data_IF_903762364476
#
_entry.id   IF_903762364476
#
_cell.length_a   1.000
_cell.length_b   1.000
_cell.length_c   1.000
_cell.angle_alpha   90.00
_cell.angle_beta   90.00
_cell.angle_gamma   90.00
#
_symmetry.space_group_name_H-M   'P 1'
#
loop_
_entity.id
_entity.type
_entity.pdbx_description
1 polymer ?
#
# COMPACT_ATOMS: atom_id res chain seq x y z
N UNK A 1 7.80 15.93 -2.63
CA UNK A 1 6.20 16.77 -1.92
C UNK A 1 6.42 14.67 -1.33
N UNK A 2 5.99 15.40 0.35
CA UNK A 2 4.83 14.67 0.67
C UNK A 2 3.75 14.95 1.80
N UNK A 3 2.67 14.08 1.11
CA UNK A 3 1.03 14.42 1.65
C UNK A 3 0.98 13.25 2.31
N UNK A 4 0.29 13.68 3.41
CA UNK A 4 -0.37 12.60 4.00
C UNK A 4 -1.81 12.19 3.93
N UNK A 5 -1.81 10.62 3.71
CA UNK A 5 -3.09 10.05 3.00
C UNK A 5 -4.59 10.46 3.47
N UNK A 6 -4.60 10.49 4.71
CA UNK A 6 -5.89 11.51 4.92
C UNK A 6 -5.84 13.26 4.25
N UNK A 7 -4.92 13.93 4.26
CA UNK A 7 -5.25 14.86 3.48
C UNK A 7 -5.70 14.83 2.04
N UNK A 8 -4.86 13.82 1.34
CA UNK A 8 -5.16 13.86 -0.53
C UNK A 8 -6.68 13.43 -0.64
N UNK A 9 -7.52 12.34 0.83
CA UNK A 9 -8.60 11.65 0.75
C UNK A 9 -9.27 12.80 0.89
N UNK A 10 -9.32 14.01 2.13
CA UNK A 10 -9.86 14.86 2.10
C UNK A 10 -10.18 15.94 0.81
N UNK A 11 -9.13 16.00 0.45
CA UNK A 11 -9.17 17.03 -1.28
C UNK A 11 -9.69 16.25 -2.46
N UNK A 12 -9.23 14.75 -2.18
CA UNK A 12 -10.76 14.31 -3.20
C UNK A 12 -11.88 14.18 -2.86
N UNK A 13 -12.45 13.80 -1.74
CA UNK A 13 -13.59 14.26 -1.05
C UNK A 13 -14.37 15.33 -1.30
N UNK A 14 -14.18 16.05 -1.42
CA UNK A 14 -13.95 17.65 -1.69
C UNK A 14 -14.90 18.03 -2.84
N UNK A 15 -13.68 17.12 -3.89
CA UNK A 15 -13.85 17.54 -4.92
C UNK A 15 -14.93 16.72 -5.68
N UNK A 16 -15.51 15.17 -5.10
CA UNK A 16 -15.95 14.46 -5.58
C UNK A 16 -17.74 15.08 -5.30
N UNK A 17 -17.59 15.47 -4.33
CA UNK A 17 -19.09 16.69 -3.62
C UNK A 17 -19.35 17.97 -4.49
N UNK A 18 -18.71 17.80 -5.67
CA UNK A 18 -19.39 18.88 -6.56
C UNK A 18 -19.42 18.50 -8.08
N UNK A 19 -19.46 16.82 -8.08
CA UNK A 19 -19.43 16.54 -9.41
C UNK A 19 -21.20 15.40 -8.99
N UNK A 20 -22.47 16.11 -9.91
CA UNK A 20 -23.74 15.91 -9.70
C UNK A 20 -23.88 14.10 -10.29
N UNK A 21 -22.69 13.65 -10.50
CA UNK A 21 -22.65 12.25 -11.29
C UNK A 21 -22.32 11.06 -10.03
N UNK A 22 -21.68 11.90 -9.28
CA UNK A 22 -20.95 10.97 -7.83
C UNK A 22 -22.32 11.11 -6.96
N UNK A 23 -22.49 9.82 -5.87
CA UNK A 23 -23.12 9.70 -4.89
C UNK A 23 -21.95 8.84 -4.05
N UNK A 24 -21.94 9.50 -2.67
CA UNK A 24 -21.17 8.91 -1.43
C UNK A 24 -21.83 8.77 -0.76
N UNK A 25 -21.88 7.56 -0.11
CA UNK A 25 -22.61 6.72 0.99
C UNK A 25 -22.16 6.47 2.03
N UNK A 26 -21.67 7.58 2.96
CA UNK A 26 -21.14 6.84 4.38
C UNK A 26 -21.64 5.40 5.14
N UNK A 27 -21.40 5.27 6.04
CA UNK A 27 -21.75 4.26 7.17
C UNK A 27 -22.59 3.15 6.40
N UNK A 28 -22.15 2.64 5.58
CA UNK A 28 -22.74 1.75 4.30
C UNK A 28 -21.44 0.67 3.88
N UNK A 29 -21.58 -0.52 4.52
CA UNK A 29 -21.11 -1.85 4.18
C UNK A 29 -21.78 -2.89 3.23
N UNK A 30 -20.33 -3.16 2.41
CA UNK A 30 -20.95 -4.54 1.39
C UNK A 30 -20.86 -5.51 1.89
N UNK A 31 -22.03 -6.39 1.90
CA UNK A 31 -22.16 -7.33 2.65
C UNK A 31 -22.16 -9.13 1.79
N UNK A 32 -22.59 -8.55 0.34
CA UNK A 32 -22.87 -9.43 -0.83
C UNK A 32 -22.76 -9.44 -2.00
N UNK A 33 -22.02 -9.88 -3.06
CA UNK A 33 -22.21 -9.63 -4.04
C UNK A 33 -22.56 -10.56 -5.13
N UNK A 34 -23.90 -10.22 -6.54
CA UNK A 34 -23.69 -11.50 -7.29
C UNK A 34 -23.51 -10.79 -8.62
N UNK A 35 -22.84 -11.37 -9.82
CA UNK A 35 -22.82 -10.68 -11.27
C UNK A 35 -23.36 -11.63 -12.29
N UNK A 36 -23.47 -10.88 -13.43
CA UNK A 36 -24.34 -11.43 -14.36
C UNK A 36 -23.29 -11.37 -15.65
N UNK A 37 -23.72 -11.87 -16.91
CA UNK A 37 -22.61 -11.33 -18.10
C UNK A 37 -22.92 -9.47 -18.40
N UNK A 38 -23.96 -9.51 -17.81
CA UNK A 38 -24.13 -7.77 -18.17
C UNK A 38 -24.05 -7.06 -16.90
N UNK A 39 -24.19 -7.28 -15.64
CA UNK A 39 -24.41 -6.40 -14.70
C UNK A 39 -23.67 -7.08 -13.44
N UNK A 40 -23.49 -6.06 -12.58
CA UNK A 40 -23.37 -6.80 -10.98
C UNK A 40 -23.98 -6.04 -9.98
N UNK A 41 -24.16 -6.75 -9.30
CA UNK A 41 -25.26 -6.13 -7.76
C UNK A 41 -24.25 -6.36 -6.90
N UNK A 42 -24.70 -5.87 -5.65
CA UNK A 42 -24.37 -5.70 -3.54
C UNK A 42 -25.14 -5.42 -3.12
N UNK A 43 -24.90 -6.34 -2.09
CA UNK A 43 -26.24 -6.01 -1.11
C UNK A 43 -25.43 -5.14 0.03
N UNK A 44 -25.99 -3.90 0.52
CA UNK A 44 -25.24 -2.74 1.03
C UNK A 44 -25.94 -2.62 2.41
N UNK A 45 -25.77 -2.95 3.70
CA UNK A 45 -26.17 -2.39 4.92
C UNK A 45 -25.89 -0.87 5.06
N UNK A 46 -27.02 -0.03 5.24
CA UNK A 46 -26.74 1.20 5.49
C UNK A 46 -27.82 1.62 6.75
N UNK A 47 -27.76 2.66 7.13
CA UNK A 47 -28.45 3.43 8.58
C UNK A 47 -29.89 2.63 8.58
N UNK A 48 -30.41 2.94 7.06
CA UNK A 48 -31.85 2.31 7.12
C UNK A 48 -31.95 1.02 6.83
N UNK A 49 -31.49 0.23 6.74
CA UNK A 49 -30.97 -1.33 6.52
C UNK A 49 -30.13 -1.80 5.66
N UNK A 50 -30.91 -2.63 5.08
CA UNK A 50 -30.35 -3.49 3.35
C UNK A 50 -30.79 -3.18 2.54
N UNK A 51 -30.22 -2.60 1.69
CA UNK A 51 -30.36 -2.38 0.34
C UNK A 51 -29.33 -3.04 -0.60
N UNK A 52 -30.06 -3.46 -2.02
CA UNK A 52 -29.38 -3.61 -3.22
C UNK A 52 -29.14 -2.33 -4.53
N UNK A 53 -27.80 -2.48 -4.53
CA UNK A 53 -27.24 -1.84 -5.82
C UNK A 53 -27.16 -2.21 -6.79
N UNK A 54 -27.15 -1.91 -8.32
CA UNK A 54 -26.73 -2.46 -9.25
C UNK A 54 -25.59 -1.47 -10.22
N UNK A 55 -24.55 -2.13 -11.23
CA UNK A 55 -24.29 -1.60 -11.85
C UNK A 55 -23.45 -2.46 -12.71
N UNK A 56 -22.73 -1.59 -14.22
CA UNK A 56 -22.34 -2.20 -15.49
C UNK A 56 -20.71 -2.87 -14.68
N UNK A 57 -20.38 -1.95 -13.56
CA UNK A 57 -18.85 -2.95 -13.06
C UNK A 57 -19.14 -2.53 -11.37
N UNK A 58 -18.01 -3.28 -10.70
CA UNK A 58 -18.10 -2.95 -9.19
C UNK A 58 -16.28 -3.20 -9.65
N UNK A 59 -15.58 -1.79 -8.47
CA UNK A 59 -14.21 -1.54 -8.31
C UNK A 59 -14.39 -1.92 -6.54
N UNK A 60 -13.42 -3.26 -6.06
CA UNK A 60 -13.06 -3.18 -5.03
C UNK A 60 -11.74 -2.68 -4.30
N UNK A 61 -12.37 -1.47 -3.83
CA UNK A 61 -11.11 -0.76 -3.12
C UNK A 61 -11.21 -0.53 -1.67
N UNK A 62 -11.69 -1.80 -0.99
CA UNK A 62 -12.43 -1.39 0.24
C UNK A 62 -11.40 -2.39 1.60
N UNK A 63 -9.74 -2.47 0.28
CA UNK A 63 -8.85 -2.73 1.90
C UNK A 63 -8.01 -4.08 1.97
N UNK A 64 -7.25 -4.05 2.96
CA UNK A 64 -6.59 -5.49 2.63
C UNK A 64 -7.43 -6.42 3.52
N UNK A 65 -8.82 -6.38 3.63
CA UNK A 65 -9.75 -6.96 4.16
C UNK A 65 -10.97 -7.14 3.35
N UNK A 66 -10.90 -6.97 2.03
CA UNK A 66 -11.22 -6.92 1.24
C UNK A 66 -13.03 -7.63 1.29
N UNK A 67 -14.21 -7.28 1.39
CA UNK A 67 -15.35 -8.16 1.44
C UNK A 67 -15.73 -8.37 -0.42
N UNK A 68 -15.44 -7.50 -1.31
CA UNK A 68 -15.57 -7.24 -2.48
C UNK A 68 -14.53 -8.85 -3.43
N UNK A 69 -13.24 -8.54 -2.72
CA UNK A 69 -12.38 -9.99 -2.92
C UNK A 69 -12.65 -10.92 -2.26
N UNK A 70 -13.39 -11.02 -1.24
CA UNK A 70 -13.54 -12.49 -0.65
C UNK A 70 -14.89 -12.71 -1.83
N UNK A 71 -15.82 -12.19 -1.55
CA UNK A 71 -17.04 -12.29 -2.23
C UNK A 71 -16.83 -12.88 -3.57
N UNK A 72 -15.84 -12.60 -4.18
CA UNK A 72 -15.74 -13.00 -5.57
C UNK A 72 -14.75 -13.96 -5.63
N UNK A 73 -14.79 -14.63 -4.99
CA UNK A 73 -13.88 -15.60 -5.03
C UNK A 73 -12.40 -15.38 -5.68
N UNK A 74 -11.87 -14.38 -5.01
CA UNK A 74 -10.55 -14.22 -5.42
C UNK A 74 -9.21 -14.31 -3.94
N UNK A 75 -8.29 -15.41 -4.43
CA UNK A 75 -7.65 -15.55 -3.37
C UNK A 75 -6.42 -14.33 -3.56
N UNK A 76 -5.88 -14.63 -1.99
CA UNK A 76 -5.14 -13.27 -1.64
C UNK A 76 -3.83 -14.29 -1.31
N UNK A 77 -2.94 -14.20 -2.36
CA UNK A 77 -1.32 -15.10 -2.23
C UNK A 77 -0.30 -14.83 -1.99
N UNK A 78 0.09 -14.82 -0.56
CA UNK A 78 1.53 -14.13 -0.07
C UNK A 78 1.43 -14.90 1.57
N UNK A 79 2.13 -14.11 2.31
CA UNK A 79 2.50 -14.23 3.53
C UNK A 79 2.16 -12.93 4.47
N UNK A 80 2.35 -13.45 5.84
CA UNK A 80 2.24 -11.96 6.71
C UNK A 80 3.38 -11.80 7.20
N UNK A 81 3.80 -11.40 7.56
CA UNK A 81 5.26 -10.93 8.18
C UNK A 81 5.16 -11.66 9.99
N UNK A 82 5.72 -12.14 10.82
CA UNK A 82 5.30 -12.63 12.29
C UNK A 82 5.56 -11.06 13.61
N UNK A 83 6.46 -10.39 13.08
CA UNK A 83 6.32 -8.65 13.91
C UNK A 83 5.25 -7.86 13.05
N UNK A 84 5.07 -6.59 14.25
CA UNK A 84 4.30 -6.10 13.95
C UNK A 84 4.80 -4.75 13.88
N UNK A 85 4.54 -3.79 13.28
CA UNK A 85 5.23 -2.44 13.23
C UNK A 85 4.34 -1.85 14.07
N UNK A 86 5.04 -0.66 15.10
CA UNK A 86 4.51 0.28 16.14
C UNK A 86 4.97 1.61 15.06
N UNK A 87 4.52 2.38 14.78
CA UNK A 87 4.25 4.43 14.56
C UNK A 87 4.04 4.87 15.74
N UNK A 88 5.05 5.65 15.81
CA UNK A 88 4.71 6.68 16.80
C UNK A 88 4.84 8.46 16.08
N UNK A 89 4.16 9.22 16.44
CA UNK A 89 3.91 10.71 15.70
C UNK A 89 4.14 11.38 17.18
N UNK A 90 5.60 12.14 16.88
CA UNK A 90 6.07 13.39 18.06
C UNK A 90 6.64 14.63 17.39
N UNK A 91 5.83 15.93 18.27
CA UNK A 91 6.48 17.00 17.60
C UNK A 91 8.36 16.74 17.80
N UNK A 92 8.96 16.45 18.46
CA UNK A 92 10.48 16.51 18.40
C UNK A 92 10.83 16.94 17.08
N UNK A 93 11.77 17.79 16.89
CA UNK A 93 12.07 17.95 15.65
C UNK A 93 13.72 17.50 15.12
N UNK A 94 13.53 16.42 15.06
CA UNK A 94 14.58 15.67 14.71
C UNK A 94 15.74 15.86 13.70
N UNK A 95 15.18 17.28 13.19
CA UNK A 95 16.40 17.75 11.73
C UNK A 95 16.72 18.92 12.81
N UNK A 96 15.81 19.74 13.06
CA UNK A 96 16.39 21.16 14.57
C UNK A 96 17.80 20.14 15.04
N UNK A 97 17.14 19.17 16.00
CA UNK A 97 18.03 18.66 17.22
C UNK A 97 18.76 17.77 17.11
N UNK A 98 19.48 17.06 15.85
CA UNK A 98 20.05 15.89 15.29
C UNK A 98 20.40 15.95 14.04
N UNK A 99 20.30 17.23 13.33
CA UNK A 99 20.38 16.79 11.76
C UNK A 99 19.75 16.05 10.68
N UNK A 100 19.07 15.51 11.10
CA UNK A 100 18.48 13.90 10.49
C UNK A 100 17.86 14.94 9.18
N UNK A 101 17.94 13.98 7.88
CA UNK A 101 17.21 14.61 6.97
C UNK A 101 15.71 14.09 7.34
N UNK A 102 14.88 15.05 6.35
CA UNK A 102 13.52 14.64 6.46
C UNK A 102 12.88 13.20 6.43
N UNK A 103 13.78 12.73 5.87
CA UNK A 103 13.33 10.88 5.61
C UNK A 103 14.90 10.27 5.79
N UNK A 104 14.89 9.36 7.37
CA UNK A 104 16.17 8.84 7.48
C UNK A 104 15.85 7.49 7.62
N UNK A 105 16.90 6.19 7.09
CA UNK A 105 16.16 4.69 7.77
C UNK A 105 17.66 4.42 8.43
N UNK A 106 17.53 3.98 10.04
CA UNK A 106 18.32 3.76 10.25
C UNK A 106 18.74 1.85 10.50
N UNK A 107 19.64 1.19 9.69
CA UNK A 107 19.73 -0.18 9.78
C UNK A 107 20.60 -1.02 11.51
N UNK A 108 19.64 -1.47 12.28
CA UNK A 108 20.48 -2.08 13.06
C UNK A 108 20.18 -3.49 13.52
N UNK A 109 20.98 -4.28 13.64
CA UNK A 109 20.43 -5.46 13.66
C UNK A 109 19.47 -6.12 14.82
N UNK A 110 19.34 -5.49 15.67
CA UNK A 110 18.53 -5.70 17.03
C UNK A 110 17.05 -4.73 16.91
N UNK A 111 16.90 -3.89 16.22
CA UNK A 111 16.15 -2.91 15.84
C UNK A 111 16.52 -1.91 14.97
N UNK A 112 15.74 -1.66 13.67
CA UNK A 112 15.68 -0.97 12.54
C UNK A 112 14.62 0.24 13.34
N UNK A 113 14.81 1.06 12.47
CA UNK A 113 13.69 2.50 12.58
C UNK A 113 13.99 3.20 11.26
N UNK A 114 12.89 3.39 10.70
CA UNK A 114 12.64 4.54 9.73
C UNK A 114 11.60 6.29 10.45
N UNK A 115 12.66 6.96 10.23
CA UNK A 115 12.35 8.65 10.56
C UNK A 115 11.77 9.25 9.44
N UNK A 116 10.73 9.79 9.20
CA UNK A 116 10.74 10.88 8.43
C UNK A 116 9.54 11.94 9.46
N UNK A 117 9.77 13.19 8.24
CA UNK A 117 8.98 14.06 8.55
C UNK A 117 7.60 14.44 7.83
N UNK A 118 6.86 14.81 8.49
CA UNK A 118 5.44 14.82 8.18
C UNK A 118 4.64 16.53 8.23
N UNK A 119 3.97 17.25 7.22
CA UNK A 119 3.69 18.21 7.36
C UNK A 119 2.71 18.72 8.68
N UNK A 120 2.07 17.96 8.76
CA UNK A 120 0.79 17.87 10.22
C UNK A 120 0.04 19.15 9.61
N UNK A 121 -0.28 20.52 10.52
CA UNK A 121 -0.68 21.40 9.44
C UNK A 121 -0.20 22.54 9.72
N UNK A 122 1.16 22.96 9.85
CA UNK A 122 2.39 23.16 9.09
C UNK A 122 3.23 22.92 9.47
N UNK A 123 4.33 24.17 9.42
CA UNK A 123 5.11 24.03 10.34
C UNK A 123 5.19 24.09 11.83
N UNK A 124 6.65 23.18 12.29
CA UNK A 124 7.36 22.59 11.59
C UNK A 124 7.14 21.24 11.34
N UNK A 125 5.89 20.85 11.62
CA UNK A 125 5.62 19.73 11.44
C UNK A 125 5.72 18.53 12.33
N UNK A 126 5.67 17.20 12.25
CA UNK A 126 5.70 16.13 12.98
C UNK A 126 6.71 15.43 12.41
N UNK A 127 7.24 14.18 13.59
CA UNK A 127 7.97 13.15 12.82
C UNK A 127 7.40 12.37 13.15
N UNK A 128 7.08 11.05 12.03
CA UNK A 128 6.80 9.50 12.27
C UNK A 128 8.52 8.92 12.41
N UNK A 129 8.45 7.90 13.58
CA UNK A 129 9.35 6.85 13.72
C UNK A 129 8.51 5.49 13.47
N UNK A 130 9.09 4.18 13.09
CA UNK A 130 8.46 3.24 12.63
C UNK A 130 9.79 2.03 12.83
N UNK A 131 8.92 1.40 13.81
CA UNK A 131 10.28 -0.18 14.35
C UNK A 131 8.86 -1.07 14.77
N UNK A 132 9.87 -2.27 14.05
CA UNK A 132 9.49 -3.53 14.52
C UNK A 132 9.42 -3.88 15.65
N UNK A 133 8.12 -4.59 16.06
CA UNK A 133 8.07 -5.08 17.77
C UNK A 133 8.03 -6.66 17.65
N UNK A 134 8.82 -7.03 18.88
CA UNK A 134 9.08 -8.75 19.24
C UNK A 134 7.66 -9.00 19.39
N UNK A 135 7.99 -10.50 18.05
CA UNK A 135 6.75 -11.01 17.99
C UNK A 135 5.75 -11.82 19.59
N UNK A 136 6.80 -11.80 20.49
CA UNK A 136 6.25 -12.37 21.75
C UNK A 136 5.56 -11.29 22.75
N UNK A 137 5.66 -9.83 22.63
CA UNK A 137 5.48 -9.21 23.06
C UNK A 137 3.56 -8.59 23.05
N UNK A 138 2.75 -8.83 24.04
CA UNK A 138 1.38 -8.07 23.70
C UNK A 138 0.85 -7.14 23.46
N UNK A 139 -0.27 -6.51 23.20
CA UNK A 139 -0.34 -5.33 22.08
C UNK A 139 -0.35 -4.12 23.48
N UNK A 140 -0.83 -4.76 24.97
CA UNK A 140 -0.81 -3.79 26.19
C UNK A 140 0.39 -3.48 26.24
N UNK A 141 1.93 -4.07 26.47
CA UNK A 141 2.87 -3.76 26.63
C UNK A 141 3.77 -2.48 25.37
N UNK A 142 3.31 -3.17 23.97
CA UNK A 142 4.15 -2.31 22.89
C UNK A 142 3.04 -1.63 23.34
N UNK A 143 1.68 -0.79 23.54
CA UNK A 143 0.99 0.35 23.00
C UNK A 143 1.26 1.05 24.79
N UNK A 144 1.55 0.60 25.61
CA UNK A 144 1.92 1.33 26.96
C UNK A 144 2.65 2.45 26.89
N UNK A 145 2.63 3.54 27.41
CA UNK A 145 3.52 4.71 27.49
C UNK A 145 4.89 4.47 27.95
N UNK A 146 5.06 3.25 28.57
CA UNK A 146 6.26 3.18 29.36
C UNK A 146 7.17 2.13 27.82
N UNK A 147 6.47 1.35 27.05
CA UNK A 147 6.86 0.42 26.38
C UNK A 147 7.28 1.91 24.96
N UNK A 148 6.33 2.61 24.91
CA UNK A 148 6.43 3.46 23.56
C UNK A 148 7.59 4.35 23.93
N UNK A 149 8.57 4.88 25.13
CA UNK A 149 9.22 5.68 25.82
C UNK A 149 10.19 4.70 25.35
N UNK A 150 10.26 3.60 26.24
CA UNK A 150 11.85 2.78 26.23
C UNK A 150 11.88 2.40 24.40
N UNK A 151 10.99 2.16 23.37
CA UNK A 151 11.33 2.16 22.12
C UNK A 151 12.37 3.00 21.68
N UNK A 152 11.31 4.67 21.61
CA UNK A 152 11.74 5.78 20.94
C UNK A 152 13.14 6.54 21.81
N UNK A 153 13.32 6.17 22.99
CA UNK A 153 14.37 6.25 24.21
C UNK A 153 15.82 5.47 23.25
N UNK A 154 15.49 4.20 23.21
CA UNK A 154 16.65 3.43 22.95
C UNK A 154 17.30 3.45 21.48
N UNK A 155 16.51 4.37 20.50
CA UNK A 155 16.63 4.64 19.28
C UNK A 155 17.63 5.85 19.73
N UNK A 156 16.80 7.20 20.24
CA UNK A 156 16.79 8.63 20.20
C UNK A 156 17.38 8.71 21.50
N UNK A 157 18.18 8.36 22.48
CA UNK A 157 18.37 8.75 23.68
C UNK A 157 17.88 10.30 23.86
N UNK A 158 17.31 10.79 24.87
CA UNK A 158 17.00 12.13 25.00
C UNK A 158 17.08 12.22 26.53
N UNK A 159 17.23 13.35 27.33
CA UNK A 159 17.01 13.26 29.01
C UNK A 159 15.86 13.67 29.51
N UNK A 160 14.52 13.69 28.62
CA UNK A 160 12.84 14.13 28.69
C UNK A 160 12.55 13.19 28.15
N UNK A 161 11.50 12.65 28.58
CA UNK A 161 10.12 11.67 27.80
C UNK A 161 9.89 12.79 26.39
N UNK A 162 9.63 11.73 25.91
CA UNK A 162 9.08 12.59 23.96
C UNK A 162 7.63 12.60 24.28
N UNK A 163 7.26 13.47 23.98
CA UNK A 163 5.91 13.80 23.52
C UNK A 163 5.31 12.93 22.52
N UNK A 164 4.49 12.23 22.51
CA UNK A 164 3.80 11.25 21.55
C UNK A 164 2.63 11.58 21.34
N UNK A 165 2.09 12.40 20.32
CA UNK A 165 0.95 12.87 19.75
C UNK A 165 -0.23 11.72 18.83
N UNK A 166 0.45 10.91 18.33
CA UNK A 166 -0.11 9.34 17.90
C UNK A 166 0.81 8.41 17.55
N UNK A 167 -0.22 7.10 18.36
CA UNK A 167 0.64 5.66 18.24
C UNK A 167 -0.07 4.76 17.77
N UNK A 168 0.08 3.64 16.54
CA UNK A 168 -0.40 2.83 16.41
C UNK A 168 0.22 1.78 15.75
N UNK A 169 -0.11 -0.10 16.18
CA UNK A 169 0.05 -0.70 15.92
C UNK A 169 -0.59 -1.53 14.99
N UNK A 170 0.31 -2.42 13.89
CA UNK A 170 -0.03 -2.83 12.85
C UNK A 170 0.53 -4.05 12.52
N UNK A 171 -0.41 -5.52 11.94
CA UNK A 171 0.11 -6.48 11.36
C UNK A 171 0.50 -6.51 9.89
N UNK A 172 1.75 -6.46 9.68
CA UNK A 172 2.18 -6.69 8.09
C UNK A 172 1.85 -7.40 6.84
N UNK A 173 1.37 -7.37 6.01
CA UNK A 173 0.83 -8.30 5.37
C UNK A 173 1.89 -7.93 3.50
N UNK A 174 2.25 -9.31 3.00
CA UNK A 174 2.70 -9.19 2.11
C UNK A 174 2.18 -9.91 0.82
N UNK A 175 1.21 -9.83 0.20
CA UNK A 175 0.31 -10.52 -0.62
C UNK A 175 -0.38 -9.89 -2.05
N UNK A 176 -0.38 -10.78 -2.85
CA UNK A 176 -1.50 -10.05 -3.94
C UNK A 176 -2.24 -11.15 -4.32
N UNK A 177 -3.31 -10.04 -5.15
CA UNK A 177 -5.02 -11.22 -5.25
C UNK A 177 -4.16 -11.94 -6.61
N UNK A 178 -4.56 -13.22 -6.68
CA UNK A 178 -4.46 -14.12 -7.73
C UNK A 178 -4.83 -13.58 -9.21
N UNK A 179 -5.77 -12.47 -8.98
CA UNK A 179 -6.21 -11.79 -10.49
C UNK A 179 -6.96 -10.35 -9.59
N UNK A 180 -6.46 -9.01 -10.39
CA UNK A 180 -7.42 -8.02 -10.08
C UNK A 180 -8.64 -7.88 -10.81
N UNK A 181 -9.32 -8.99 -11.85
CA UNK A 181 -10.80 -8.71 -12.46
C UNK A 181 -11.02 -9.72 -12.34
N UNK A 182 -12.36 -10.36 -12.21
CA UNK A 182 -13.43 -11.29 -12.12
C UNK A 182 -14.43 -10.81 -12.40
N UNK A 183 -14.74 -11.56 -14.22
CA UNK A 183 -15.77 -10.60 -14.93
C UNK A 183 -16.30 -9.22 -14.85
N UNK A 184 -17.30 -8.24 -13.74
CA UNK A 184 -17.15 -7.32 -14.27
C UNK A 184 -16.53 -6.85 -12.18
N UNK A 185 -16.06 -7.47 -11.53
CA UNK A 185 -15.55 -6.96 -10.54
C UNK A 185 -14.16 -6.83 -10.69
N UNK A 186 -13.82 -5.93 -10.04
CA UNK A 186 -11.90 -5.07 -10.30
C UNK A 186 -11.52 -4.95 -8.73
N UNK A 187 -10.39 -5.19 -8.45
CA UNK A 187 -9.37 -4.63 -7.80
C UNK A 187 -8.79 -3.49 -8.07
N UNK A 188 -8.72 -2.74 -6.52
CA UNK A 188 -7.56 -1.76 -6.59
C UNK A 188 -6.76 -1.58 -5.30
N UNK A 189 -5.84 -0.94 -5.08
CA UNK A 189 -5.19 -0.88 -3.75
C UNK A 189 -5.05 -1.82 -3.18
N UNK A 190 -5.00 -1.55 -1.67
CA UNK A 190 -4.91 -2.75 -0.78
C UNK A 190 -6.16 -3.94 -0.50
N UNK A 191 -6.84 -3.95 -1.51
CA UNK A 191 -7.99 -4.90 -1.88
C UNK A 191 -7.15 -5.89 -2.96
N UNK A 192 -6.29 -5.44 -3.64
CA UNK A 192 -5.68 -6.18 -4.43
C UNK A 192 -4.02 -6.59 -4.52
N UNK A 193 -3.77 -5.46 -3.69
CA UNK A 193 -2.09 -5.82 -3.27
C UNK A 193 -1.55 -4.77 -2.05
N UNK A 194 -1.40 -5.51 -1.21
CA UNK A 194 -0.67 -5.62 0.48
C UNK A 194 0.88 -5.18 0.68
N UNK A 195 1.52 -4.76 1.27
CA UNK A 195 3.18 -5.07 1.05
C UNK A 195 3.36 -4.21 2.64
N UNK A 196 4.92 -4.59 3.17
CA UNK A 196 4.98 -3.54 4.16
C UNK A 196 5.57 -2.27 3.74
N UNK A 197 5.26 -1.42 4.62
CA UNK A 197 5.31 -0.19 4.68
C UNK A 197 6.78 0.50 4.54
N UNK A 198 7.92 -0.28 4.20
CA UNK A 198 9.24 0.37 4.64
C UNK A 198 9.46 0.38 2.30
N UNK A 199 9.32 1.82 2.41
CA UNK A 199 9.65 2.42 1.09
C UNK A 199 8.18 3.13 0.78
N UNK A 200 7.50 2.98 1.21
CA UNK A 200 6.15 4.15 0.85
C UNK A 200 5.34 3.84 -0.23
N UNK A 201 5.06 2.52 -0.54
CA UNK A 201 4.60 1.95 -1.84
C UNK A 201 3.49 1.64 -2.39
N UNK A 202 2.70 1.53 -1.03
CA UNK A 202 1.44 0.84 -1.19
C UNK A 202 0.61 2.15 -1.53
N UNK A 203 0.61 3.24 -0.70
CA UNK A 203 -0.75 4.18 -1.05
C UNK A 203 -0.49 4.89 -2.71
N UNK A 204 0.89 4.91 -3.36
CA UNK A 204 1.32 5.19 -4.52
C UNK A 204 0.79 4.27 -5.47
N UNK A 205 1.53 2.91 -4.99
CA UNK A 205 0.60 1.80 -6.22
C UNK A 205 -1.16 2.06 -5.98
N UNK A 206 -1.52 2.02 -4.56
CA UNK A 206 -2.88 2.04 -5.48
C UNK A 206 -3.58 3.30 -6.43
N UNK A 207 -3.01 4.37 -6.43
CA UNK A 207 -2.94 5.58 -7.01
C UNK A 207 -3.24 5.00 -8.30
N UNK A 208 -1.55 4.49 -8.61
CA UNK A 208 -1.50 3.95 -10.19
C UNK A 208 -2.47 2.83 -10.70
N UNK A 209 -3.12 2.53 -9.63
CA UNK A 209 -3.81 0.97 -9.78
C UNK A 209 -5.27 1.90 -10.37
N UNK A 210 -5.61 2.97 -9.61
CA UNK A 210 -6.93 3.88 -9.66
C UNK A 210 -6.93 4.89 -11.40
N UNK A 211 -5.78 4.86 -11.53
CA UNK A 211 -5.42 6.03 -12.86
C UNK A 211 -5.34 4.92 -14.35
N UNK A 212 -5.10 3.54 -13.83
CA UNK A 212 -4.63 2.72 -14.88
C UNK A 212 -5.90 1.91 -15.29
N UNK A 213 -6.67 1.56 -14.09
CA UNK A 213 -8.26 1.07 -13.86
C UNK A 213 -8.87 2.47 -15.06
N UNK A 214 -9.28 3.68 -14.05
CA UNK A 214 -9.94 4.57 -14.89
C UNK A 214 -9.93 4.51 -16.44
N UNK A 215 -8.43 4.97 -17.01
CA UNK A 215 -8.14 5.56 -18.35
C UNK A 215 -9.03 3.91 -19.33
N UNK A 216 -8.80 2.54 -18.58
CA UNK A 216 -9.17 1.57 -19.34
C UNK A 216 -10.85 1.64 -19.44
N UNK A 217 -11.27 1.84 -18.19
CA UNK A 217 -12.91 1.68 -17.86
C UNK A 217 -13.89 2.75 -18.54
N UNK A 218 -12.99 4.02 -18.84
CA UNK A 218 -13.69 5.07 -19.62
C UNK A 218 -14.05 4.23 -21.04
N UNK A 219 -12.82 3.27 -21.65
CA UNK A 219 -12.10 3.17 -23.12
C UNK A 219 -13.59 2.27 -23.17
N UNK A 220 -13.65 1.58 -21.94
CA UNK A 220 -14.24 0.57 -22.59
C UNK A 220 -16.08 1.23 -22.54
N UNK A 221 -16.37 1.89 -21.04
CA UNK A 221 -17.69 2.55 -21.28
C UNK A 221 -18.52 3.31 -22.30
N UNK A 222 -17.63 4.12 -22.63
CA UNK A 222 -17.60 5.56 -23.44
C UNK A 222 -17.10 5.36 -25.03
N UNK A 223 -15.95 5.00 -24.99
CA UNK A 223 -15.38 4.60 -26.66
C UNK A 223 -15.64 3.44 -26.83
N UNK A 224 -16.33 2.49 -26.29
CA UNK A 224 -16.95 0.77 -27.03
C UNK A 224 -15.77 -0.32 -27.33
N UNK A 225 -14.66 0.71 -26.67
CA UNK A 225 -13.43 -0.25 -26.79
C UNK A 225 -13.60 -1.48 -25.71
N UNK A 226 -13.13 -2.77 -26.45
CA UNK A 226 -13.15 -4.13 -26.51
C UNK A 226 -12.98 -4.80 -25.05
N UNK A 227 -13.71 -4.99 -24.56
CA UNK A 227 -13.60 -5.74 -22.45
C UNK A 227 -12.51 -6.04 -22.58
N UNK A 228 -11.80 -6.70 -23.47
CA UNK A 228 -10.35 -7.43 -22.93
C UNK A 228 -9.37 -5.86 -22.61
N UNK A 229 -9.81 -5.05 -22.65
CA UNK A 229 -8.99 -4.24 -22.08
C UNK A 229 -9.02 -3.87 -20.52
N UNK A 230 -10.21 -4.12 -19.88
CA UNK A 230 -9.60 -4.79 -18.39
C UNK A 230 -8.98 -5.61 -18.03
N UNK A 231 -8.78 -6.71 -18.86
CA UNK A 231 -7.74 -7.86 -19.05
C UNK A 231 -5.93 -7.67 -18.91
N UNK A 232 -6.11 -6.27 -19.56
CA UNK A 232 -4.43 -5.64 -19.69
C UNK A 232 -4.61 -4.99 -18.56
N UNK A 233 -5.69 -3.99 -17.51
CA UNK A 233 -5.41 -4.03 -15.87
C UNK A 233 -5.10 -4.50 -15.09
N UNK A 234 -5.51 -5.65 -15.31
CA UNK A 234 -5.24 -6.89 -14.60
C UNK A 234 -3.83 -7.72 -14.62
N UNK A 235 -3.25 -7.53 -16.00
CA UNK A 235 -1.75 -7.74 -16.03
C UNK A 235 -0.62 -7.02 -16.09
N UNK A 236 -1.09 -5.61 -16.10
CA UNK A 236 0.08 -4.33 -16.05
C UNK A 236 -0.12 -4.22 -14.54
N UNK A 237 -0.93 -4.44 -13.84
CA UNK A 237 -0.69 -4.31 -12.28
C UNK A 237 -0.23 -4.93 -11.11
N UNK A 238 -0.77 -6.21 -11.65
CA UNK A 238 -0.62 -7.65 -11.12
C UNK A 238 1.09 -7.58 -11.34
N UNK A 239 1.25 -7.46 -12.30
CA UNK A 239 3.16 -7.49 -13.00
C UNK A 239 3.85 -6.59 -11.56
N UNK A 240 2.99 -5.52 -12.37
CA UNK A 240 3.90 -4.51 -11.55
C UNK A 240 3.82 -4.27 -9.57
N UNK A 241 2.85 -4.85 -9.13
CA UNK A 241 2.81 -5.56 -7.71
C UNK A 241 3.57 -6.37 -7.24
N UNK A 242 3.52 -7.75 -8.40
CA UNK A 242 4.75 -8.56 -7.82
C UNK A 242 6.45 -7.95 -8.15
N UNK A 243 6.29 -7.43 -9.21
CA UNK A 243 8.22 -7.28 -9.77
C UNK A 243 8.89 -6.20 -9.18
N UNK A 244 7.91 -5.25 -8.55
CA UNK A 244 8.39 -3.96 -7.83
C UNK A 244 7.95 -3.72 -6.86
N UNK A 245 6.23 -3.88 -6.25
CA UNK A 245 6.50 -3.51 -4.40
C UNK A 245 6.62 -4.49 -3.79
N UNK A 246 6.08 -5.87 -3.55
CA UNK A 246 6.34 -7.19 -3.64
C UNK A 246 8.12 -7.33 -2.97
N UNK A 247 8.62 -7.76 -4.12
CA UNK A 247 10.48 -7.39 -4.38
C UNK A 247 10.93 -6.37 -3.46
N UNK A 248 10.82 -4.98 -3.92
CA UNK A 248 11.13 -3.82 -3.36
C UNK A 248 11.16 -4.14 -1.45
N UNK A 249 9.94 -4.16 -1.53
CA UNK A 249 9.50 -3.95 0.14
C UNK A 249 10.16 -4.79 0.56
N UNK A 250 10.16 -6.07 0.18
CA UNK A 250 11.14 -7.23 0.71
C UNK A 250 12.44 -7.42 1.39
N UNK A 251 13.21 -6.52 -0.26
CA UNK A 251 14.71 -6.32 -0.44
C UNK A 251 14.90 -5.32 0.79
N UNK A 252 14.36 -4.19 0.85
CA UNK A 252 14.43 -2.90 1.74
C UNK A 252 14.30 -3.63 3.41
N UNK A 253 13.30 -4.16 3.55
CA UNK A 253 13.24 -4.86 5.07
C UNK A 253 14.53 -5.59 5.11
N UNK A 254 14.65 -6.57 4.78
CA UNK A 254 16.13 -7.27 4.52
C UNK A 254 17.77 -6.99 4.33
N UNK A 255 17.56 -5.51 3.94
CA UNK A 255 18.85 -4.37 3.84
C UNK A 255 19.12 -4.19 5.42
N UNK A 256 17.14 -3.25 6.21
CA UNK A 256 17.52 -2.71 7.05
C UNK A 256 17.98 -3.91 8.55
N UNK A 257 17.74 -5.57 8.46
CA UNK A 257 17.51 -6.38 9.31
C UNK A 257 18.76 -7.07 9.13
N UNK A 258 19.46 -6.75 8.20
CA UNK A 258 20.46 -7.35 8.05
C UNK A 258 21.97 -7.24 9.38
N UNK A 259 21.84 -8.54 9.88
CA UNK A 259 22.76 -8.55 11.36
C UNK A 259 23.93 -8.57 11.30
N UNK A 260 24.34 -9.47 10.06
CA UNK A 260 26.00 -10.16 9.61
C UNK A 260 26.81 -8.77 9.11
N UNK A 261 27.84 -8.41 9.90
CA UNK A 261 28.77 -7.39 10.15
C UNK A 261 29.62 -6.90 8.15
N UNK A 262 29.51 -8.46 7.41
CA UNK A 262 30.06 -7.96 6.33
C UNK A 262 28.82 -7.48 5.22
N UNK A 263 27.73 -8.51 5.45
CA UNK A 263 27.00 -7.85 4.96
C UNK A 263 25.99 -6.58 5.11
N UNK A 264 26.25 -5.99 5.88
CA UNK A 264 25.63 -4.42 6.56
C UNK A 264 26.93 -3.38 5.97
N UNK A 265 28.18 -4.09 5.89
CA UNK A 265 29.36 -3.03 5.24
C UNK A 265 28.76 -2.82 3.94
N UNK A 266 28.81 -3.97 3.35
CA UNK A 266 28.44 -4.10 1.75
C UNK A 266 27.04 -3.66 1.24
N UNK A 267 26.22 -3.60 2.40
CA UNK A 267 24.83 -2.84 1.87
C UNK A 267 25.28 -1.28 2.05
N UNK A 268 25.66 -0.88 3.13
CA UNK A 268 26.42 0.52 3.02
C UNK A 268 27.08 1.07 1.87
N UNK A 269 28.61 0.46 1.64
CA UNK A 269 29.31 0.09 -0.11
C UNK A 269 28.08 1.13 -0.85
N UNK A 270 27.67 -0.40 -1.21
CA UNK A 270 26.67 -0.03 -2.56
C UNK A 270 25.56 1.01 -2.23
N UNK A 271 25.34 1.72 -1.43
CA UNK A 271 24.41 2.92 -1.11
C UNK A 271 25.22 4.05 -1.53
N UNK A 272 26.59 3.99 -0.87
CA UNK A 272 27.70 5.33 -0.96
C UNK A 272 27.94 5.35 -2.21
N UNK A 273 28.42 4.16 -3.38
CA UNK A 273 28.73 4.08 -4.57
C UNK A 273 27.29 4.33 -5.71
N UNK A 274 26.10 3.54 -5.12
CA UNK A 274 24.84 4.40 -5.54
C UNK A 274 25.15 6.28 -5.74
N UNK A 275 25.20 6.55 -4.45
CA UNK A 275 25.00 8.08 -4.21
C UNK A 275 26.01 8.91 -5.11
N UNK A 276 27.13 8.13 -5.29
CA UNK A 276 28.05 8.48 -6.02
C UNK A 276 28.05 8.63 -7.44
N UNK A 277 27.86 7.74 -8.40
CA UNK A 277 27.53 7.60 -9.38
C UNK A 277 25.96 8.06 -10.10
N UNK A 278 26.04 9.36 -10.90
CA UNK A 278 24.76 10.01 -11.29
C UNK A 278 23.92 9.00 -11.74
N UNK A 279 24.49 7.77 -13.05
CA UNK A 279 23.44 7.01 -13.51
C UNK A 279 22.96 6.00 -12.59
N UNK A 280 23.63 5.63 -11.61
CA UNK A 280 23.20 4.73 -10.26
C UNK A 280 22.32 5.56 -9.51
N UNK A 281 22.39 6.58 -9.35
CA UNK A 281 21.39 7.47 -8.43
C UNK A 281 20.53 7.64 -9.41
N UNK A 282 20.35 7.81 -10.30
CA UNK A 282 19.47 7.87 -11.50
C UNK A 282 18.14 6.98 -11.34
N UNK A 283 19.10 5.92 -11.94
CA UNK A 283 18.13 4.34 -11.68
C UNK A 283 17.67 4.04 -10.65
N UNK A 284 18.12 4.18 -9.32
CA UNK A 284 17.95 4.23 -7.88
C UNK A 284 16.56 4.82 -7.88
N UNK A 285 16.62 6.26 -7.92
CA UNK A 285 15.56 6.94 -7.90
C UNK A 285 14.25 6.84 -8.65
N UNK A 286 14.35 6.26 -10.04
CA UNK A 286 13.10 5.78 -10.90
C UNK A 286 12.73 4.44 -10.07
N UNK A 287 13.11 3.79 -9.91
CA UNK A 287 12.87 2.62 -9.10
C UNK A 287 11.86 3.01 -7.81
N UNK A 288 12.71 3.85 -7.09
CA UNK A 288 11.99 4.13 -5.48
C UNK A 288 11.13 5.26 -5.24
N UNK A 289 10.97 6.16 -6.58
CA UNK A 289 9.87 6.85 -6.66
C UNK A 289 8.64 6.01 -7.89
N UNK A 290 8.59 4.87 -7.96
CA UNK A 290 7.47 3.84 -8.71
C UNK A 290 7.45 4.81 -10.30
N UNK A 291 8.52 5.42 -11.11
CA UNK A 291 7.90 5.33 -12.43
C UNK A 291 8.71 4.97 -13.20
N UNK A 292 9.66 4.17 -12.58
CA UNK A 292 10.08 2.48 -13.44
C UNK A 292 9.55 1.69 -13.40
N UNK A 293 8.30 1.19 -11.99
CA UNK A 293 7.37 0.56 -12.23
C UNK A 293 6.05 1.03 -13.41
N UNK A 294 5.54 1.83 -13.73
CA UNK A 294 4.88 2.52 -14.33
C UNK A 294 5.40 2.56 -15.64
N UNK A 295 6.77 2.66 -16.11
CA UNK A 295 7.15 2.62 -17.38
C UNK A 295 7.02 1.00 -17.53
N UNK A 296 7.63 0.12 -16.89
CA UNK A 296 7.59 -1.50 -17.38
C UNK A 296 5.68 -1.88 -17.23
N UNK A 297 4.79 -1.33 -16.54
CA UNK A 297 3.44 -1.20 -16.37
C UNK A 297 3.00 -1.43 -18.18
N UNK A 298 3.04 0.18 -18.77
CA UNK A 298 3.01 0.88 -19.95
C UNK A 298 3.56 -0.50 -21.24
N UNK A 299 4.87 -0.86 -20.73
CA UNK A 299 5.29 -1.95 -22.14
C UNK A 299 4.78 -3.55 -21.88
N UNK A 300 3.82 -3.35 -20.97
CA UNK A 300 3.23 -5.02 -20.48
C UNK A 300 1.76 -4.85 -21.95
N UNK A 301 2.06 -5.78 -22.45
CA UNK A 301 0.95 -6.22 -23.23
C UNK A 301 0.04 -7.57 -23.40
N UNK A 302 -1.29 -7.69 -23.89
CA UNK A 302 -1.91 -8.84 -24.10
C UNK A 302 -1.45 -9.61 -26.02
N UNK A 303 -0.82 -10.67 -25.21
CA UNK A 303 -0.33 -11.35 -26.07
C UNK A 303 -1.52 -12.14 -27.59
N UNK A 304 -1.56 -11.86 -28.73
CA UNK A 304 -2.51 -12.25 -29.57
C UNK A 304 -3.25 -13.11 -29.24
N UNK A 305 -3.96 -13.79 -29.15
CA UNK A 305 -5.08 -14.76 -28.93
C UNK A 305 -4.62 -14.81 -27.20
N UNK A 306 -5.03 -14.19 -26.20
CA UNK A 306 -4.99 -14.36 -24.83
C UNK A 306 -5.81 -14.49 -24.36
N UNK A 307 -6.55 -15.77 -24.21
CA UNK A 307 -7.90 -15.94 -23.41
C UNK A 307 -7.68 -16.60 -21.88
N UNK A 308 -8.27 -15.27 -21.02
CA UNK A 308 -8.17 -15.86 -19.67
C UNK A 308 -8.83 -17.14 -19.23
N UNK A 309 -7.77 -17.82 -18.59
CA UNK A 309 -7.88 -19.02 -18.13
C UNK A 309 -8.98 -19.11 -17.17
N UNK A 310 -10.52 -19.24 -17.10
CA UNK A 310 -11.37 -19.34 -16.60
C UNK A 310 -11.49 -20.50 -15.75
N UNK A 311 -10.61 -21.02 -14.10
CA UNK A 311 -10.49 -21.81 -13.36
C UNK A 311 -11.83 -22.71 -13.36
N UNK A 312 -11.64 -23.27 -14.03
CA UNK A 312 -12.42 -24.77 -14.25
C UNK A 312 -11.65 -25.62 -12.47
N UNK A 313 -12.59 -25.30 -11.71
CA UNK A 313 -12.94 -26.25 -10.56
C UNK A 313 -12.61 -27.99 -11.57
N UNK A 314 -11.83 -28.57 -11.30
CA UNK A 314 -11.14 -29.80 -11.43
C UNK A 314 -12.17 -30.67 -10.62
N UNK A 315 -13.61 -30.65 -10.55
CA UNK A 315 -14.50 -31.91 -9.90
C UNK A 315 -13.81 -33.49 -10.49
N UNK A 316 -12.96 -33.47 -8.86
CA UNK A 316 -12.17 -35.18 -8.56
C UNK A 316 -13.38 -35.50 -7.86
N UNK A 317 -13.76 -36.67 -9.68
CA UNK A 317 -14.03 -38.17 -9.13
C UNK A 317 -13.93 -38.65 -7.76
#
# INVERSE_FOLDING_TARGET
MQCEQFKSAKLILERLRKCPSVEILFDHEVLDLAQTADAVSVEVRGPSGIASHAGAFLIGADGGRSTVRRRSGIAFEGFTWPERFIVLTTPYDFEAERGYCYRSYFADPGTWCNCFKVSADGPPGLWRTVYPTDPTQSEDEIMSDAGVQARIQSFFPSPAPYEIVHRNLYVTHQRVAATFRNGRVLLAGDAAHVNNPIGGMGLNGGIQDAVNLSDKLIRVLLDAAPDRLLDLYDLQRRTVANEFVQEQSIANKKRLEASDPQTRARNLDDLRRTAADPERARQFLLRTSMIASQRRAEGVTLAEGYVRSCGRKRESS
#
